data_IF_395639714497
#
_entry.id   IF_395639714497
#
_cell.length_a   1.000
_cell.length_b   1.000
_cell.length_c   1.000
_cell.angle_alpha   90.00
_cell.angle_beta   90.00
_cell.angle_gamma   90.00
#
_symmetry.space_group_name_H-M   'P 1'
#
loop_
_entity.id
_entity.type
_entity.pdbx_description
1 polymer ?
#
# COMPACT_ATOMS: atom_id res chain seq x y z
N UNK A 1 -20.50 2.30 10.76
CA UNK A 1 -19.10 1.44 10.18
C UNK A 1 -18.08 1.49 10.85
N UNK A 2 -17.07 0.03 11.59
CA UNK A 2 -15.96 0.28 12.18
C UNK A 2 -15.17 -0.19 11.14
N UNK A 3 -14.26 0.59 10.91
CA UNK A 3 -12.20 0.40 10.37
C UNK A 3 -11.44 1.91 10.89
N UNK A 4 -11.71 2.23 12.33
CA UNK A 4 -10.55 3.07 13.09
C UNK A 4 -9.97 2.44 14.22
N UNK A 5 -9.73 0.96 14.25
CA UNK A 5 -9.27 0.51 15.60
C UNK A 5 -8.23 -0.71 15.08
N UNK A 6 -7.33 0.10 14.87
CA UNK A 6 -5.96 -1.13 15.61
C UNK A 6 -4.43 -1.14 14.51
N UNK A 7 -4.45 -0.42 13.54
CA UNK A 7 -2.87 -0.68 12.58
C UNK A 7 -1.71 -0.04 13.61
N UNK A 8 -0.73 -0.99 13.26
CA UNK A 8 0.02 -0.84 14.50
C UNK A 8 1.49 -0.21 13.53
N UNK A 9 1.12 -0.33 11.75
CA UNK A 9 2.10 -0.08 11.42
C UNK A 9 1.94 0.81 10.23
N UNK A 10 0.26 0.81 9.96
CA UNK A 10 -0.60 1.89 9.35
C UNK A 10 -1.29 2.73 9.86
N UNK A 11 -0.75 4.15 8.96
CA UNK A 11 -1.12 5.30 9.12
C UNK A 11 -2.22 6.07 7.93
N UNK A 12 -3.63 6.56 8.60
CA UNK A 12 -4.08 7.19 7.72
C UNK A 12 -3.39 9.20 7.61
N UNK A 13 -3.29 9.32 6.44
CA UNK A 13 -2.93 10.58 5.79
C UNK A 13 -4.05 11.14 5.52
N UNK A 14 -4.96 12.32 5.97
CA UNK A 14 -5.94 12.96 5.84
C UNK A 14 -5.54 14.20 4.49
N UNK A 15 -4.25 14.48 4.51
CA UNK A 15 -3.69 15.31 3.68
C UNK A 15 -3.24 15.08 1.91
N UNK A 16 -3.05 13.17 2.05
CA UNK A 16 -3.05 12.25 0.92
C UNK A 16 -4.27 12.37 -0.22
N UNK A 17 -4.33 12.54 -1.41
CA UNK A 17 -5.10 12.53 -2.55
C UNK A 17 -5.66 10.95 -2.41
N UNK A 18 -5.30 9.88 -1.81
CA UNK A 18 -5.46 8.81 -2.04
C UNK A 18 -6.44 8.05 -0.75
N UNK A 19 -7.61 7.00 -0.44
CA UNK A 19 -7.89 6.56 0.54
C UNK A 19 -7.33 5.41 1.17
N UNK A 20 -6.11 4.80 0.66
CA UNK A 20 -5.04 4.19 0.97
C UNK A 20 -4.91 4.41 1.97
N UNK A 21 -4.11 3.63 3.08
CA UNK A 21 -3.06 3.65 3.97
C UNK A 21 -1.56 3.85 3.94
N UNK A 22 -1.04 4.20 4.36
CA UNK A 22 0.29 4.24 4.96
C UNK A 22 1.13 3.90 5.53
N UNK A 23 2.40 3.00 4.94
CA UNK A 23 3.26 2.40 5.92
C UNK A 23 3.33 3.80 6.79
N UNK A 24 3.53 3.45 8.44
CA UNK A 24 4.31 4.28 9.04
C UNK A 24 5.35 4.64 9.22
N UNK A 25 5.91 5.90 9.34
CA UNK A 25 7.28 6.47 9.14
C UNK A 25 8.04 6.40 7.39
N UNK A 26 7.01 5.51 6.63
CA UNK A 26 7.40 5.89 4.99
C UNK A 26 6.48 7.12 3.95
N UNK A 27 7.38 7.29 3.66
CA UNK A 27 6.23 8.02 2.46
C UNK A 27 5.84 7.15 1.31
N UNK A 28 4.85 5.98 1.77
CA UNK A 28 4.72 4.59 0.74
C UNK A 28 3.46 4.26 1.56
N UNK A 29 2.34 4.03 0.50
CA UNK A 29 1.23 3.39 0.48
C UNK A 29 0.98 1.96 0.50
N UNK A 30 -0.12 1.28 1.51
CA UNK A 30 -0.08 -0.31 0.85
C UNK A 30 0.03 -0.62 -0.34
N UNK A 31 -0.45 0.04 -1.15
CA UNK A 31 -0.54 -0.33 -2.75
C UNK A 31 1.40 -0.70 -3.31
N UNK A 32 2.02 0.52 -3.12
CA UNK A 32 3.12 0.96 -3.62
C UNK A 32 4.14 -0.46 -2.97
N UNK A 33 4.04 -0.43 -1.53
CA UNK A 33 4.41 -1.73 -1.05
C UNK A 33 3.92 -3.21 -1.55
N UNK A 34 3.33 -3.76 -2.14
CA UNK A 34 2.38 -4.81 -2.41
C UNK A 34 3.08 -4.73 -4.07
N UNK A 35 2.97 -4.19 -4.53
CA UNK A 35 3.56 -3.21 -6.20
C UNK A 35 4.85 -3.71 -6.16
N UNK A 36 6.08 -3.35 -5.44
CA UNK A 36 7.07 -3.22 -5.64
C UNK A 36 7.38 -5.19 -4.75
N UNK A 37 6.37 -5.63 -4.03
CA UNK A 37 6.76 -6.81 -3.64
C UNK A 37 6.80 -7.69 -5.33
N UNK A 38 5.39 -7.59 -6.01
CA UNK A 38 4.90 -8.29 -7.25
C UNK A 38 6.12 -8.33 -8.22
N UNK A 39 6.32 -6.69 -8.53
CA UNK A 39 7.15 -6.07 -9.72
C UNK A 39 8.84 -6.56 -9.19
N UNK A 40 9.35 -6.97 -8.05
CA UNK A 40 10.74 -8.10 -7.68
C UNK A 40 10.15 -9.46 -7.16
N UNK A 41 9.00 -9.90 -7.32
CA UNK A 41 8.53 -10.98 -6.85
C UNK A 41 9.35 -11.71 -5.45
N UNK A 42 8.92 -10.85 -4.72
CA UNK A 42 9.92 -10.67 -3.40
C UNK A 42 8.87 -11.44 -2.48
N UNK A 43 9.52 -12.46 -1.76
CA UNK A 43 8.41 -12.40 -0.60
C UNK A 43 8.13 -11.40 0.74
N UNK A 44 7.24 -11.77 2.06
CA UNK A 44 7.11 -10.66 2.70
C UNK A 44 8.65 -10.55 3.47
N UNK A 45 9.05 -11.47 4.10
CA UNK A 45 10.37 -11.24 4.84
C UNK A 45 11.63 -10.96 3.99
N UNK A 46 11.62 -11.28 2.71
CA UNK A 46 12.70 -10.02 1.65
C UNK A 46 12.40 -8.59 1.48
N UNK A 47 10.82 -8.79 1.40
CA UNK A 47 10.16 -7.36 1.54
C UNK A 47 10.54 -6.63 2.99
N UNK A 48 10.20 -7.19 4.02
CA UNK A 48 11.03 -6.45 5.13
C UNK A 48 12.12 -6.06 5.38
N UNK A 49 13.09 -7.26 5.12
CA UNK A 49 14.50 -6.99 4.86
C UNK A 49 14.88 -5.95 4.26
N UNK A 50 14.69 -5.45 2.40
CA UNK A 50 15.03 -4.58 1.40
C UNK A 50 14.04 -3.56 1.79
N UNK A 51 12.76 -3.11 2.14
CA UNK A 51 12.23 -2.12 2.88
C UNK A 51 12.80 -1.66 4.20
N UNK A 52 13.18 -2.63 5.25
CA UNK A 52 14.19 -2.44 6.05
C UNK A 52 12.73 -1.71 7.38
N UNK A 53 11.85 -2.82 6.97
CA UNK A 53 10.68 -3.00 7.80
C UNK A 53 10.57 -4.05 8.53
N UNK A 54 9.46 -4.30 9.89
CA UNK A 54 9.11 -5.16 10.73
C UNK A 54 8.33 -6.33 9.86
N UNK A 55 8.72 -7.55 9.43
CA UNK A 55 8.04 -8.45 9.26
C UNK A 55 5.67 -8.46 9.15
N UNK A 56 5.74 -8.08 10.42
CA UNK A 56 4.65 -7.70 10.95
C UNK A 56 4.01 -6.58 9.90
N UNK A 57 4.98 -5.68 9.30
CA UNK A 57 4.07 -4.44 8.72
C UNK A 57 3.94 -4.74 7.66
N UNK A 58 4.70 -6.00 6.59
CA UNK A 58 4.16 -6.21 5.12
C UNK A 58 2.63 -7.17 5.77
N UNK A 59 3.20 -8.35 6.59
CA UNK A 59 1.58 -8.95 7.01
C UNK A 59 0.80 -8.20 7.43
N UNK A 60 0.60 -7.13 7.98
CA UNK A 60 -0.76 -6.16 8.38
C UNK A 60 -1.19 -5.09 6.79
N UNK A 61 0.30 -5.10 6.25
CA UNK A 61 -0.55 -4.50 5.18
C UNK A 61 -1.15 -5.51 3.88
N UNK A 62 -0.83 -6.68 3.74
CA UNK A 62 -1.55 -7.42 2.76
C UNK A 62 -3.11 -7.93 3.28
N UNK A 63 -3.03 -7.45 4.89
CA UNK A 63 -4.45 -7.93 5.56
C UNK A 63 -5.17 -6.58 5.15
N UNK A 64 -4.70 -5.59 5.03
CA UNK A 64 -5.26 -4.45 4.65
C UNK A 64 -5.45 -4.40 3.67
N UNK A 65 -4.56 -4.60 2.15
CA UNK A 65 -5.14 -5.06 0.87
C UNK A 65 -5.61 -5.57 0.82
N UNK A 66 -6.19 -7.39 1.03
CA UNK A 66 -7.01 -8.44 0.76
C UNK A 66 -8.30 -8.05 1.62
N UNK A 67 -8.38 -7.32 2.37
CA UNK A 67 -10.30 -6.97 3.02
C UNK A 67 -10.45 -5.53 2.13
N UNK A 68 -9.29 -4.31 1.48
CA UNK A 68 -9.87 -3.54 1.08
C UNK A 68 -9.80 -3.73 -0.74
N UNK A 69 -9.19 -4.77 -1.16
CA UNK A 69 -8.47 -4.89 -2.57
C UNK A 69 -9.37 -4.18 -3.77
N UNK A 70 -10.74 -4.44 -3.47
CA UNK A 70 -11.97 -3.68 -4.47
C UNK A 70 -11.29 -2.26 -4.58
N UNK A 71 -11.33 -1.14 -3.48
CA UNK A 71 -11.07 -0.14 -3.49
C UNK A 71 -9.64 0.26 -3.62
N UNK A 72 -8.45 -0.14 -3.27
CA UNK A 72 -7.01 -0.17 -3.85
C UNK A 72 -7.18 -0.22 -5.43
N UNK A 73 -7.16 -1.94 -5.78
CA UNK A 73 -7.59 -1.68 -7.28
C UNK A 73 -7.90 -0.56 -8.16
N UNK A 74 -9.44 0.00 -7.88
CA UNK A 74 -9.99 0.86 -8.42
C UNK A 74 -9.04 2.26 -7.85
N UNK A 75 -8.47 2.93 -7.24
CA UNK A 75 -7.87 3.92 -6.97
C UNK A 75 -6.38 3.95 -8.02
N UNK A 76 -5.58 2.32 -8.19
CA UNK A 76 -4.94 2.43 -8.87
C UNK A 76 -5.38 2.40 -9.97
N UNK A 77 -6.08 1.81 -10.54
CA UNK A 77 -6.25 2.20 -12.54
C UNK A 77 -6.76 2.80 -12.64
N UNK A 78 -7.45 4.05 -11.68
CA UNK A 78 -7.65 5.26 -12.01
C UNK A 78 -6.20 6.29 -11.84
N UNK A 79 -5.37 5.92 -11.09
CA UNK A 79 -4.09 6.60 -11.52
C UNK A 79 -3.25 6.19 -12.56
N UNK A 80 -3.22 4.55 -12.60
CA UNK A 80 -3.01 4.32 -13.71
C UNK A 80 -3.20 4.99 -15.32
N UNK A 81 -4.80 4.74 -15.31
CA UNK A 81 -5.48 5.86 -16.62
C UNK A 81 -4.69 7.35 -16.86
N UNK A 82 -4.99 7.99 -15.37
CA UNK A 82 -4.29 9.32 -15.56
C UNK A 82 -2.83 9.30 -16.15
N UNK A 83 -2.03 9.07 -15.44
CA UNK A 83 -0.57 8.64 -15.98
C UNK A 83 -0.51 7.92 -17.21
N UNK A 84 -1.68 7.36 -17.72
CA UNK A 84 -1.29 6.92 -19.31
C UNK A 84 -1.89 7.98 -20.01
N UNK A 85 -3.13 9.10 -19.74
CA UNK A 85 -3.48 10.14 -20.35
C UNK A 85 -2.56 11.65 -20.49
N UNK A 86 -1.78 11.54 -19.45
CA UNK A 86 -0.25 12.49 -19.58
C UNK A 86 0.58 12.17 -19.93
N UNK A 87 0.68 10.65 -20.35
CA UNK A 87 2.14 10.47 -20.95
C UNK A 87 3.46 10.25 -19.90
N UNK A 88 3.05 9.74 -19.07
CA UNK A 88 4.01 9.14 -17.88
C UNK A 88 4.11 7.53 -18.44
N UNK A 89 3.49 6.91 -18.68
CA UNK A 89 3.34 5.41 -18.93
C UNK A 89 3.14 5.05 -20.33
#
# INVERSE_FOLDING_TARGET
>A
MAIQAGYKYLEVRPQAETNQLFIKGRNMTVWHLIGTMRANSMTKEETASDLDLPVEAVEEALAYYEENRAMIEAEVEAEGQWLREHGYL
#
